data_IF_132624773491
#
_entry.id   IF_132624773491
#
_cell.length_a   1.000
_cell.length_b   1.000
_cell.length_c   1.000
_cell.angle_alpha   90.00
_cell.angle_beta   90.00
_cell.angle_gamma   90.00
#
_symmetry.space_group_name_H-M   'P 1'
#
loop_
_entity.id
_entity.type
_entity.pdbx_description
1 polymer ?
#
# COMPACT_ATOMS: atom_id res chain seq x y z
N UNK A 1 -11.81 -15.04 13.99
CA UNK A 1 -11.05 -16.25 13.12
C UNK A 1 -12.26 -16.91 12.89
N UNK A 2 -13.00 -17.76 13.56
CA UNK A 2 -13.74 -18.98 13.32
C UNK A 2 -14.81 -18.79 12.81
N UNK A 3 -15.26 -17.17 12.41
CA UNK A 3 -16.35 -17.00 11.70
C UNK A 3 -15.41 -17.10 10.09
N UNK A 4 -14.69 -16.58 9.75
CA UNK A 4 -13.47 -16.64 8.50
C UNK A 4 -13.43 -18.03 7.65
N UNK A 5 -13.09 -19.13 8.68
CA UNK A 5 -13.31 -20.60 7.78
C UNK A 5 -14.58 -21.13 7.21
N UNK A 6 -15.97 -20.27 7.34
CA UNK A 6 -16.83 -20.34 6.66
C UNK A 6 -16.79 -19.72 5.53
N UNK A 7 -15.99 -18.89 5.34
CA UNK A 7 -15.99 -18.47 3.54
C UNK A 7 -14.94 -19.36 2.79
N UNK A 8 -15.34 -19.22 1.40
CA UNK A 8 -15.21 -20.19 0.06
C UNK A 8 -14.29 -19.23 -0.19
N UNK A 9 -12.96 -19.28 -0.39
CA UNK A 9 -11.56 -18.79 -0.67
C UNK A 9 -11.43 -18.35 -2.53
N UNK A 10 -11.96 -17.26 -3.11
CA UNK A 10 -11.77 -16.84 -4.68
C UNK A 10 -13.62 -17.22 -4.82
N UNK A 11 -14.38 -17.09 -3.95
CA UNK A 11 -15.75 -17.57 -4.62
C UNK A 11 -16.32 -16.17 -3.47
N UNK A 12 -16.59 -16.43 -2.30
CA UNK A 12 -17.55 -15.54 -1.18
C UNK A 12 -16.26 -14.23 -0.96
N UNK A 13 -17.32 -13.67 -0.80
CA UNK A 13 -16.71 -12.09 -0.57
C UNK A 13 -16.74 -11.47 1.11
N UNK A 14 -15.77 -10.82 1.59
CA UNK A 14 -15.93 -10.17 2.83
C UNK A 14 -15.92 -8.98 3.18
N UNK A 15 -17.04 -8.32 4.06
CA UNK A 15 -16.62 -7.38 4.40
C UNK A 15 -15.92 -6.51 5.46
N UNK A 16 -15.10 -5.76 4.92
CA UNK A 16 -14.03 -5.35 5.88
C UNK A 16 -13.68 -3.37 6.21
N UNK A 17 -13.38 -3.12 7.14
CA UNK A 17 -13.10 -1.67 7.76
C UNK A 17 -11.94 -1.55 7.54
N UNK A 18 -11.21 -0.45 6.98
CA UNK A 18 -9.76 -0.62 6.66
C UNK A 18 -9.56 0.63 8.19
N UNK A 19 -8.05 0.32 8.58
CA UNK A 19 -7.60 1.51 9.89
C UNK A 19 -7.22 2.45 9.23
N UNK A 20 -6.91 2.10 8.10
CA UNK A 20 -6.27 3.55 7.24
C UNK A 20 -6.45 3.66 5.49
N UNK A 21 -6.37 4.49 5.26
CA UNK A 21 -6.42 5.40 4.02
C UNK A 21 -5.24 5.90 3.15
N UNK A 22 -5.04 5.76 1.99
CA UNK A 22 -3.95 6.91 1.24
C UNK A 22 -3.91 7.02 -0.18
N UNK A 23 -3.69 8.00 -0.51
CA UNK A 23 -3.81 8.33 -2.25
C UNK A 23 -2.36 9.21 -2.35
N UNK A 24 -2.09 9.64 -3.38
CA UNK A 24 -1.49 9.81 -3.90
C UNK A 24 -1.49 11.41 -5.13
N UNK A 25 -0.79 11.82 -6.08
CA UNK A 25 -1.09 13.24 -6.49
C UNK A 25 -1.68 13.03 -8.01
N UNK A 26 -1.50 11.49 -8.15
CA UNK A 26 -2.31 11.45 -9.58
C UNK A 26 -4.00 10.72 -8.64
N UNK A 27 -3.94 10.01 -7.97
CA UNK A 27 -5.29 8.93 -8.12
C UNK A 27 -6.00 10.46 -6.50
N UNK A 28 -5.70 10.97 -6.08
CA UNK A 28 -5.73 11.68 -5.10
C UNK A 28 -7.47 12.50 -5.69
N UNK A 29 -6.58 13.70 -7.11
CA UNK A 29 -7.96 14.33 -7.14
C UNK A 29 -9.52 13.72 -7.61
N UNK A 30 -9.12 12.92 -8.25
CA UNK A 30 -10.54 11.70 -8.70
C UNK A 30 -11.03 11.31 -7.75
N UNK A 31 -10.67 10.74 -6.43
CA UNK A 31 -10.89 10.26 -5.23
C UNK A 31 -11.83 11.31 -4.41
N UNK A 32 -10.72 12.26 -4.57
CA UNK A 32 -11.52 13.64 -3.65
C UNK A 32 -12.64 13.97 -3.97
N UNK A 33 -12.34 14.16 -5.55
CA UNK A 33 -13.70 14.61 -6.26
C UNK A 33 -14.90 14.14 -6.01
N UNK A 34 -14.66 12.32 -5.95
CA UNK A 34 -16.02 11.93 -5.73
C UNK A 34 -16.52 11.49 -4.14
N UNK A 35 -15.04 11.67 -2.78
CA UNK A 35 -15.87 12.05 -1.65
C UNK A 35 -16.29 13.22 -1.44
N UNK A 36 -16.00 14.81 -2.09
CA UNK A 36 -16.74 15.95 -2.09
C UNK A 36 -18.32 15.61 -2.38
N UNK A 37 -18.40 14.83 -3.41
CA UNK A 37 -20.06 14.31 -3.81
C UNK A 37 -20.60 13.33 -2.94
N UNK A 38 -19.82 12.57 -1.89
CA UNK A 38 -20.98 12.19 -0.86
C UNK A 38 -21.51 13.18 0.53
N UNK A 39 -21.37 14.55 0.09
CA UNK A 39 -21.50 15.70 1.34
C UNK A 39 -21.55 15.06 2.99
N UNK A 40 -20.32 14.51 2.80
CA UNK A 40 -19.54 14.25 4.23
C UNK A 40 -18.08 15.67 4.09
N UNK A 41 -18.25 15.90 5.70
CA UNK A 41 -17.75 17.32 6.08
C UNK A 41 -16.07 16.87 6.52
N UNK A 42 -16.17 15.94 6.89
CA UNK A 42 -14.33 15.02 7.54
C UNK A 42 -14.83 13.27 6.83
N UNK A 43 -13.43 13.05 6.45
CA UNK A 43 -12.81 11.51 6.42
C UNK A 43 -13.03 10.78 7.90
N UNK A 44 -13.41 9.45 7.53
CA UNK A 44 -14.12 8.86 8.72
C UNK A 44 -12.98 7.92 9.64
N UNK A 45 -11.76 7.61 8.78
CA UNK A 45 -10.46 7.18 9.32
C UNK A 45 -9.43 8.02 9.08
N UNK A 46 -8.36 7.43 9.99
CA UNK A 46 -7.18 8.42 9.50
C UNK A 46 -6.73 8.26 7.94
N UNK A 47 -6.19 9.38 7.64
CA UNK A 47 -5.46 8.82 6.22
C UNK A 47 -4.95 10.16 5.67
N UNK A 48 -4.04 9.86 4.79
CA UNK A 48 -2.75 10.74 4.24
C UNK A 48 -2.72 11.13 2.38
N UNK A 49 -2.56 12.24 1.98
CA UNK A 49 -2.34 12.58 0.92
C UNK A 49 -0.91 12.79 0.24
N UNK A 50 -0.14 12.04 -0.26
CA UNK A 50 1.64 11.94 -0.70
C UNK A 50 1.76 12.55 -1.91
N UNK A 51 2.49 13.77 -2.07
CA UNK A 51 2.73 14.43 -3.54
C UNK A 51 4.21 13.62 -3.91
N UNK A 52 4.09 12.78 -4.24
CA UNK A 52 5.63 11.90 -5.40
C UNK A 52 5.40 11.31 -6.95
N UNK A 53 4.06 11.39 -7.07
CA UNK A 53 4.45 10.96 -8.79
C UNK A 53 4.62 11.77 -9.32
N UNK A 54 4.18 12.82 -9.53
CA UNK A 54 4.20 13.86 -10.46
C UNK A 54 5.81 15.00 -10.13
N UNK A 55 6.83 14.28 -9.91
CA UNK A 55 8.17 14.71 -9.31
C UNK A 55 8.54 14.17 -10.47
N UNK A 56 9.51 14.94 -11.59
CA UNK A 56 10.52 13.84 -12.74
C UNK A 56 11.94 13.92 -11.79
N UNK A 57 12.43 13.22 -12.01
CA UNK A 57 14.34 12.89 -11.58
C UNK A 57 14.99 13.41 -12.63
N UNK A 58 15.26 14.37 -13.04
CA UNK A 58 16.41 14.94 -14.23
C UNK A 58 17.41 15.66 -13.89
N UNK A 59 17.47 17.01 -13.19
CA UNK A 59 18.16 18.16 -13.08
C UNK A 59 18.74 17.79 -11.41
N UNK A 60 18.37 16.87 -10.45
CA UNK A 60 18.69 16.62 -9.16
C UNK A 60 17.55 17.62 -8.22
N UNK A 61 17.44 17.25 -7.24
CA UNK A 61 16.21 17.64 -6.24
C UNK A 61 15.83 18.71 -6.36
N UNK A 62 16.58 19.85 -5.88
CA UNK A 62 15.82 21.50 -5.84
C UNK A 62 15.63 21.69 -7.16
N UNK A 63 16.18 22.04 -8.26
CA UNK A 63 15.76 21.97 -9.41
C UNK A 63 14.57 21.23 -9.97
N UNK A 64 14.05 20.18 -10.04
CA UNK A 64 13.30 18.79 -10.46
C UNK A 64 11.90 19.26 -9.11
N UNK A 65 11.83 19.54 -7.93
CA UNK A 65 10.51 19.84 -7.21
C UNK A 65 10.21 21.49 -7.51
N UNK A 66 11.33 22.60 -8.05
CA UNK A 66 10.77 23.85 -8.55
C UNK A 66 10.35 23.63 -9.70
N UNK A 67 10.50 22.53 -10.70
CA UNK A 67 9.89 21.94 -12.15
C UNK A 67 7.93 21.29 -11.70
N UNK A 68 8.49 20.59 -10.83
CA UNK A 68 7.00 20.05 -10.14
C UNK A 68 6.13 20.92 -9.52
N UNK A 69 6.24 21.77 -8.65
CA UNK A 69 5.75 22.80 -7.77
C UNK A 69 5.05 23.45 -8.95
N UNK A 70 5.85 24.54 -10.08
CA UNK A 70 5.42 24.97 -10.91
C UNK A 70 4.39 24.18 -11.95
N UNK A 71 4.41 23.18 -12.61
CA UNK A 71 3.74 22.51 -13.47
C UNK A 71 2.64 21.74 -12.62
N UNK A 72 2.10 21.75 -11.95
CA UNK A 72 1.41 20.49 -11.01
C UNK A 72 0.85 21.80 -10.09
N UNK A 73 1.02 22.89 -10.25
CA UNK A 73 0.85 23.89 -8.89
C UNK A 73 -0.87 23.98 -8.57
N UNK A 74 -1.63 23.50 -9.73
CA UNK A 74 -3.23 23.21 -9.55
C UNK A 74 -3.19 22.24 -8.75
N UNK A 75 -3.11 21.22 -9.02
CA UNK A 75 -3.17 19.68 -8.07
C UNK A 75 -2.70 20.03 -6.75
N UNK A 76 -1.68 20.39 -6.97
CA UNK A 76 -1.08 20.25 -5.27
C UNK A 76 -1.94 21.46 -4.66
N UNK A 77 -1.90 22.44 -4.79
CA UNK A 77 -3.04 23.44 -4.06
C UNK A 77 -4.50 23.14 -3.72
N UNK A 78 -5.27 22.27 -4.83
CA UNK A 78 -6.39 21.00 -4.63
C UNK A 78 -6.29 20.21 -3.34
N UNK A 79 -4.89 19.29 -4.16
CA UNK A 79 -4.87 18.06 -2.72
C UNK A 79 -4.26 18.84 -1.05
N UNK A 80 -3.94 20.26 -1.12
CA UNK A 80 -3.24 20.38 0.15
C UNK A 80 -4.85 21.34 1.07
N UNK A 81 -5.51 22.06 0.49
CA UNK A 81 -6.80 22.34 0.45
C UNK A 81 -7.76 21.41 0.92
N UNK A 82 -8.37 20.68 0.15
CA UNK A 82 -8.62 19.62 0.25
C UNK A 82 -8.25 18.53 1.94
N UNK A 83 -7.27 18.61 1.55
CA UNK A 83 -6.57 17.86 3.05
C UNK A 83 -6.39 18.53 4.19
N UNK A 84 -6.42 20.03 4.37
CA UNK A 84 -6.77 20.82 5.36
C UNK A 84 -8.61 21.08 5.75
N UNK A 85 -9.49 20.66 4.69
CA UNK A 85 -10.23 20.54 4.43
C UNK A 85 -11.39 19.64 5.00
N UNK A 86 -11.21 18.09 4.83
CA UNK A 86 -11.44 17.18 5.00
C UNK A 86 -10.78 16.65 6.32
N UNK A 87 -9.52 16.62 6.36
CA UNK A 87 -8.78 16.27 7.66
C UNK A 87 -7.70 15.07 7.41
N UNK A 88 -7.55 15.61 6.26
CA UNK A 88 -6.03 14.61 5.75
C UNK A 88 -4.45 15.22 6.39
N UNK A 89 -3.79 14.22 6.17
CA UNK A 89 -2.37 14.58 6.30
C UNK A 89 -2.33 14.87 5.05
N UNK A 90 -1.35 15.69 5.14
CA UNK A 90 -0.36 16.44 3.16
C UNK A 90 1.25 16.22 3.77
N UNK A 91 1.12 15.34 2.65
CA UNK A 91 2.81 15.51 2.21
C UNK A 91 3.37 16.19 0.91
N UNK A 92 3.74 16.78 0.98
CA UNK A 92 3.72 17.82 -0.33
C UNK A 92 5.03 17.33 -0.88
N UNK A 93 5.02 17.65 -2.58
CA UNK A 93 5.94 17.08 -2.95
C UNK A 93 7.44 17.33 -2.48
N UNK A 94 8.27 16.17 -3.01
CA UNK A 94 9.83 15.84 -2.16
C UNK A 94 9.58 15.31 -0.92
N UNK A 95 8.69 15.32 -0.06
CA UNK A 95 8.57 14.80 1.54
C UNK A 95 8.88 13.19 1.31
N UNK A 96 8.72 12.01 0.17
CA UNK A 96 9.61 11.29 0.25
C UNK A 96 8.60 10.43 -0.98
N UNK A 97 8.39 9.36 -1.28
CA UNK A 97 7.96 8.08 -1.95
C UNK A 97 6.69 7.85 -1.08
N UNK A 98 5.19 7.67 -1.50
CA UNK A 98 4.03 7.76 -0.80
C UNK A 98 4.12 6.56 0.53
N UNK A 99 5.02 4.61 -0.33
CA UNK A 99 5.00 3.55 0.47
C UNK A 99 6.08 3.81 1.52
N UNK A 100 6.76 4.77 1.51
CA UNK A 100 8.03 4.63 2.10
C UNK A 100 7.65 5.49 3.51
N UNK A 101 6.44 6.89 3.34
CA UNK A 101 6.14 7.79 4.06
C UNK A 101 5.26 6.71 4.94
N UNK A 102 4.30 5.99 3.73
CA UNK A 102 3.59 5.05 5.05
C UNK A 102 3.94 4.14 5.84
N UNK A 103 4.85 3.57 5.40
CA UNK A 103 5.68 2.45 6.29
C UNK A 103 6.23 2.99 7.91
N UNK A 104 7.24 3.71 7.71
CA UNK A 104 7.52 4.78 8.42
C UNK A 104 6.60 5.32 9.05
N UNK A 105 5.24 6.15 8.92
CA UNK A 105 4.35 6.85 9.95
C UNK A 105 2.79 6.30 10.10
N UNK A 106 2.57 5.37 9.48
CA UNK A 106 1.09 4.72 9.22
C UNK A 106 0.89 3.58 9.16
N UNK A 107 2.16 2.59 9.31
CA UNK A 107 1.54 1.33 9.13
C UNK A 107 1.72 0.53 10.37
N UNK A 108 1.09 -0.46 10.89
CA UNK A 108 1.43 -0.95 12.18
C UNK A 108 0.95 -2.52 11.98
N UNK A 109 1.36 -3.04 12.42
CA UNK A 109 1.12 -5.07 12.54
C UNK A 109 -0.16 -5.04 12.82
N UNK A 110 -0.93 -5.86 11.74
CA UNK A 110 -2.78 -6.19 11.91
C UNK A 110 -3.46 -5.62 11.66
N UNK A 111 -3.11 -4.03 11.56
CA UNK A 111 -4.00 -3.21 10.56
C UNK A 111 -4.33 -3.26 9.62
N UNK A 112 -4.99 -2.61 8.73
CA UNK A 112 -5.79 -2.68 7.00
C UNK A 112 -5.59 -1.48 6.44
N UNK A 113 -5.26 -1.32 5.80
CA UNK A 113 -5.06 -0.12 4.79
C UNK A 113 -5.32 0.08 3.54
N UNK A 114 -6.02 0.85 2.64
CA UNK A 114 -6.40 0.54 1.50
C UNK A 114 -5.64 2.18 0.54
N UNK A 115 -5.12 1.97 -0.33
CA UNK A 115 -4.36 3.42 -1.01
C UNK A 115 -4.49 3.18 -2.60
N UNK A 116 -4.99 4.22 -3.23
CA UNK A 116 -4.90 4.26 -4.53
C UNK A 116 -3.57 3.81 -5.27
N UNK A 117 -2.95 3.35 -5.12
CA UNK A 117 -1.64 2.87 -5.50
C UNK A 117 -1.07 1.31 -6.14
N UNK A 118 -0.69 0.86 -6.80
CA UNK A 118 -0.68 -0.50 -7.12
C UNK A 118 0.56 -1.44 -6.00
N UNK A 119 1.70 -0.52 -5.51
CA UNK A 119 2.36 -0.76 -4.54
C UNK A 119 2.08 -0.72 -2.89
N UNK A 120 1.24 -0.30 -2.67
CA UNK A 120 0.56 -0.68 -1.41
C UNK A 120 1.06 -2.11 -0.49
N UNK A 121 1.06 -3.27 -1.09
CA UNK A 121 1.39 -4.28 -0.32
C UNK A 121 3.04 -4.21 0.32
N UNK A 122 3.78 -3.01 0.24
CA UNK A 122 5.07 -2.68 0.78
C UNK A 122 4.49 -2.95 2.43
N UNK A 123 3.74 -2.27 2.36
CA UNK A 123 2.69 -2.21 4.25
C UNK A 123 3.11 -3.62 4.55
N UNK A 124 2.65 -4.94 4.48
CA UNK A 124 3.47 -5.99 4.64
C UNK A 124 4.56 -6.32 4.85
N UNK A 125 5.85 -5.74 4.76
CA UNK A 125 6.65 -5.87 5.11
C UNK A 125 6.45 -5.34 6.53
N UNK A 126 5.40 -4.93 7.50
CA UNK A 126 5.35 -4.59 8.53
C UNK A 126 4.29 -5.40 9.44
N UNK A 127 3.88 -6.18 8.64
CA UNK A 127 2.38 -6.92 9.24
C UNK A 127 1.38 -6.15 8.51
N UNK A 128 1.36 -5.46 8.06
CA UNK A 128 0.01 -4.60 7.67
C UNK A 128 -1.10 -5.16 6.32
N UNK A 129 -2.00 -5.43 6.47
CA UNK A 129 -2.89 -6.16 5.18
C UNK A 129 -3.27 -4.77 4.69
N UNK A 130 -2.15 -4.81 3.30
CA UNK A 130 -2.76 -3.29 2.66
C UNK A 130 -2.68 -3.79 0.97
N UNK A 131 -3.87 -2.99 0.52
CA UNK A 131 -4.30 -3.56 -0.70
C UNK A 131 -4.58 -2.23 -1.67
N UNK A 132 -3.86 -2.29 -2.64
CA UNK A 132 -4.16 -1.02 -3.93
C UNK A 132 -5.61 -1.11 -4.29
N UNK A 133 -6.29 -0.24 -4.55
CA UNK A 133 -7.66 -0.03 -4.55
C UNK A 133 -7.75 1.29 -5.53
N UNK A 134 -9.06 1.41 -6.55
CA UNK A 134 -9.13 2.06 -6.86
C UNK A 134 -10.32 3.19 -6.21
N UNK A 135 -10.45 5.03 -7.08
CA UNK A 135 -10.50 5.89 -6.27
C UNK A 135 -12.09 5.94 -5.53
N UNK A 136 -12.94 5.16 -6.45
CA UNK A 136 -14.13 4.23 -5.74
C UNK A 136 -14.21 3.99 -3.81
N UNK A 137 -13.41 2.79 -4.23
CA UNK A 137 -13.16 1.95 -3.68
C UNK A 137 -12.40 2.66 -2.25
N UNK A 138 -11.36 3.58 -2.11
CA UNK A 138 -10.89 4.35 -1.11
C UNK A 138 -11.97 5.29 -0.67
N UNK A 139 -12.80 5.87 -1.66
CA UNK A 139 -14.14 6.57 -1.18
C UNK A 139 -14.91 5.84 -0.02
N UNK A 140 -15.20 4.78 -0.19
CA UNK A 140 -16.27 3.84 0.79
C UNK A 140 -15.52 3.61 2.10
N UNK A 141 -14.38 3.49 1.94
CA UNK A 141 -13.18 3.39 3.36
C UNK A 141 -13.50 5.11 3.66
N UNK A 142 -13.13 6.07 3.11
CA UNK A 142 -13.31 7.15 3.54
C UNK A 142 -14.18 7.59 4.24
N UNK A 143 -15.50 6.73 3.98
CA UNK A 143 -16.87 7.77 4.14
C UNK A 143 -17.43 6.58 5.26
N UNK A 144 -16.12 5.84 6.30
CA UNK A 144 -16.67 5.02 7.23
C UNK A 144 -17.45 3.56 7.08
N UNK A 145 -17.22 3.34 5.68
CA UNK A 145 -17.85 2.10 5.01
C UNK A 145 -17.20 1.63 4.90
N UNK A 146 -17.72 -0.21 4.98
CA UNK A 146 -17.17 -1.27 4.84
C UNK A 146 -16.69 -1.90 3.45
N UNK A 147 -15.61 -2.22 3.17
CA UNK A 147 -14.92 -2.14 1.76
C UNK A 147 -15.27 -3.77 1.62
N UNK A 148 -15.94 -4.15 0.26
CA UNK A 148 -15.88 -5.80 -0.21
C UNK A 148 -14.74 -6.25 -0.80
N UNK A 149 -13.96 -7.34 -0.15
CA UNK A 149 -13.28 -7.94 -0.91
C UNK A 149 -13.65 -9.31 -1.33
N UNK A 150 -13.29 -9.61 -2.67
CA UNK A 150 -13.46 -11.11 -2.63
C UNK A 150 -12.44 -12.40 -2.10
N UNK A 151 -12.79 -13.03 -1.16
CA UNK A 151 -12.20 -13.85 -0.09
C UNK A 151 -10.94 -14.07 -0.89
N UNK A 152 -9.72 -13.40 -0.65
CA UNK A 152 -8.23 -14.10 -1.43
C UNK A 152 -8.13 -14.97 -1.05
N UNK A 153 -7.26 -16.12 -2.52
CA UNK A 153 -6.52 -17.37 -1.72
C UNK A 153 -4.96 -17.25 -1.20
N UNK A 154 -4.94 -18.14 -0.49
CA UNK A 154 -3.49 -18.08 -0.16
C UNK A 154 -2.69 -18.46 -0.60
N UNK A 155 -1.51 -17.85 -1.15
CA UNK A 155 -0.12 -18.69 -1.92
C UNK A 155 1.29 -18.54 -0.36
N UNK A 156 1.60 -19.76 0.14
CA UNK A 156 2.17 -19.74 1.30
C UNK A 156 3.75 -19.39 0.92
N UNK A 157 4.81 -19.10 1.01
CA UNK A 157 5.89 -18.63 0.43
C UNK A 157 7.33 -19.44 1.95
N UNK A 158 7.15 -20.57 1.88
CA UNK A 158 8.67 -21.20 3.16
C UNK A 158 9.62 -20.27 2.90
N UNK A 159 10.21 -19.25 3.15
CA UNK A 159 11.81 -18.88 3.61
C UNK A 159 12.71 -19.88 4.41
N UNK A 160 13.53 -20.41 3.76
CA UNK A 160 14.91 -21.43 4.53
C UNK A 160 16.16 -20.24 4.59
N UNK A 161 17.05 -20.58 5.05
CA UNK A 161 17.96 -20.06 5.18
C UNK A 161 18.25 -19.25 5.43
N UNK A 162 18.98 -18.48 5.12
CA UNK A 162 19.95 -16.93 5.00
C UNK A 162 20.53 -16.00 3.38
N UNK A 163 20.36 -14.91 3.32
CA UNK A 163 20.75 -14.35 2.28
C UNK A 163 22.21 -14.45 2.34
N UNK A 164 22.75 -14.68 1.63
CA UNK A 164 24.36 -15.02 1.29
C UNK A 164 25.06 -13.73 0.50
N UNK A 165 26.51 -13.56 0.63
CA UNK A 165 27.35 -12.58 -0.35
C UNK A 165 26.26 -11.61 -0.91
N UNK A 166 26.42 -11.62 -2.06
CA UNK A 166 26.17 -10.21 -2.64
C UNK A 166 24.29 -9.99 -3.01
N UNK A 167 23.57 -11.73 -2.77
CA UNK A 167 22.13 -11.90 -2.58
C UNK A 167 21.51 -10.57 -1.56
N UNK A 168 20.50 -9.97 -2.45
CA UNK A 168 19.18 -9.44 -1.25
C UNK A 168 18.13 -9.77 -1.39
N UNK A 169 17.12 -8.83 -0.66
CA UNK A 169 15.89 -9.56 -0.59
C UNK A 169 15.28 -9.20 -1.75
N UNK A 170 15.19 -8.54 -2.69
CA UNK A 170 15.17 -8.01 -4.23
C UNK A 170 15.02 -9.28 -4.90
N UNK A 171 16.19 -10.48 -4.32
CA UNK A 171 16.58 -11.06 -5.51
C UNK A 171 15.55 -12.29 -4.70
N UNK A 172 15.24 -12.17 -3.43
CA UNK A 172 13.86 -13.45 -3.23
C UNK A 172 12.35 -13.05 -3.95
N UNK A 173 12.06 -11.87 -4.06
CA UNK A 173 10.78 -11.85 -5.35
C UNK A 173 11.64 -11.93 -6.44
N UNK A 174 12.18 -11.62 -6.99
CA UNK A 174 12.62 -11.33 -8.23
C UNK A 174 12.64 -13.21 -8.77
N UNK A 175 13.23 -14.03 -7.77
CA UNK A 175 13.06 -15.34 -7.86
C UNK A 175 11.68 -16.06 -8.28
N UNK A 176 10.34 -15.59 -7.31
CA UNK A 176 9.33 -15.79 -6.94
C UNK A 176 8.50 -15.21 -7.86
N UNK A 177 8.55 -14.55 -8.80
CA UNK A 177 8.18 -13.30 -9.85
C UNK A 177 8.17 -14.19 -10.97
N UNK A 178 10.02 -14.55 -10.98
CA UNK A 178 10.11 -15.70 -12.40
C UNK A 178 9.21 -17.17 -12.47
N UNK A 179 8.90 -17.14 -10.83
CA UNK A 179 8.26 -18.60 -10.66
C UNK A 179 6.46 -18.61 -10.74
N UNK A 180 5.99 -17.36 -10.42
CA UNK A 180 4.38 -17.39 -10.43
C UNK A 180 4.00 -16.51 -11.87
N UNK A 181 5.45 -16.07 -12.54
CA UNK A 181 4.77 -14.92 -13.78
C UNK A 181 3.80 -13.64 -13.25
N UNK A 182 3.76 -12.99 -14.04
CA UNK A 182 2.45 -11.64 -13.56
C UNK A 182 1.54 -12.08 -13.34
N UNK A 183 0.55 -12.86 -13.13
CA UNK A 183 -0.46 -13.62 -13.33
C UNK A 183 -0.42 -14.24 -12.42
N UNK A 184 0.52 -15.61 -12.17
CA UNK A 184 0.16 -16.45 -11.06
C UNK A 184 -0.31 -15.82 -9.28
N UNK A 185 -0.40 -14.89 -9.14
CA UNK A 185 -0.66 -14.28 -7.41
C UNK A 185 -1.99 -13.85 -7.90
N UNK A 186 -2.95 -13.73 -8.83
CA UNK A 186 -4.21 -12.93 -9.22
C UNK A 186 -5.33 -13.38 -8.05
N UNK A 187 -5.86 -12.81 -7.16
CA UNK A 187 -6.66 -12.79 -6.57
C UNK A 187 -6.54 -14.35 -5.22
N UNK A 188 -4.86 -13.38 -4.96
CA UNK A 188 -4.32 -14.63 -3.95
C UNK A 188 -3.40 -13.31 -2.76
N UNK A 189 -3.61 -13.61 -1.67
CA UNK A 189 -2.49 -12.81 -1.04
C UNK A 189 -1.56 -13.64 -0.42
N UNK A 190 0.29 -13.66 -0.84
CA UNK A 190 1.07 -14.22 -0.59
C UNK A 190 1.73 -13.64 0.83
N UNK A 191 1.83 -15.15 1.41
CA UNK A 191 1.84 -15.11 3.07
C UNK A 191 3.11 -15.68 3.13
N UNK A 192 4.48 -15.00 3.78
CA UNK A 192 5.81 -15.41 3.73
C UNK A 192 6.26 -15.97 5.32
N UNK A 193 6.86 -16.83 5.24
CA UNK A 193 6.85 -17.75 6.41
C UNK A 193 8.07 -18.86 6.62
N UNK A 194 8.27 -18.99 7.96
CA UNK A 194 9.67 -20.08 8.21
C UNK A 194 10.65 -18.81 8.56
N UNK A 195 11.76 -20.05 8.73
CA UNK A 195 12.94 -19.24 9.71
C UNK A 195 13.65 -18.53 9.00
N UNK A 196 13.84 -18.53 7.76
CA UNK A 196 14.02 -17.52 6.49
C UNK A 196 13.93 -15.92 6.53
N UNK A 197 12.77 -16.04 7.36
CA UNK A 197 11.82 -14.91 7.23
C UNK A 197 12.75 -14.15 8.86
N UNK A 198 13.34 -14.34 9.84
CA UNK A 198 13.79 -13.76 10.73
C UNK A 198 15.43 -13.08 10.36
N UNK A 199 15.88 -13.91 9.15
CA UNK A 199 17.08 -13.07 8.91
C UNK A 199 17.15 -11.98 8.02
N UNK A 200 15.42 -11.09 7.91
CA UNK A 200 15.38 -10.00 6.29
C UNK A 200 15.42 -8.81 7.59
N UNK A 201 15.35 -7.94 7.57
CA UNK A 201 15.27 -5.95 8.08
C UNK A 201 13.75 -6.28 7.67
N UNK A 202 13.08 -5.36 8.12
CA UNK A 202 11.81 -4.89 8.13
C UNK A 202 11.56 -4.09 6.61
N UNK A 203 13.22 -3.22 6.62
CA UNK A 203 13.09 -2.73 4.87
C UNK A 203 13.02 -3.45 3.70
N UNK A 204 13.62 -4.68 4.17
CA UNK A 204 14.02 -5.77 3.24
C UNK A 204 12.98 -7.06 2.92
N UNK A 205 12.01 -6.89 4.45
CA UNK A 205 10.70 -7.70 4.26
C UNK A 205 9.34 -6.74 3.14
N UNK A 206 9.45 -5.31 3.00
CA UNK A 206 8.96 -4.44 2.63
C UNK A 206 9.28 -4.05 0.96
N UNK A 207 10.82 -4.12 1.05
CA UNK A 207 10.89 -4.97 -0.88
C UNK A 207 10.35 -5.84 -1.34
N UNK A 208 10.32 -7.13 -0.15
CA UNK A 208 9.89 -7.93 -1.40
C UNK A 208 8.37 -7.80 -1.13
N UNK A 209 7.38 -7.61 -0.10
CA UNK A 209 6.26 -7.25 -0.35
C UNK A 209 5.75 -6.30 -1.42
N UNK A 210 6.75 -5.15 -1.73
CA UNK A 210 6.26 -4.27 -2.78
C UNK A 210 6.21 -4.43 -3.96
N UNK A 211 6.79 -5.90 -4.38
CA UNK A 211 7.38 -6.50 -5.94
C UNK A 211 6.30 -7.65 -6.01
N UNK A 212 5.52 -8.02 -4.72
CA UNK A 212 4.69 -8.66 -4.92
C UNK A 212 3.42 -8.48 -5.91
N UNK A 213 3.08 -7.03 -5.78
CA UNK A 213 2.15 -6.59 -6.93
C UNK A 213 2.56 -7.01 -8.31
N UNK A 214 3.67 -7.25 -8.78
CA UNK A 214 3.75 -7.82 -9.75
C UNK A 214 3.56 -8.90 -10.49
N UNK A 215 3.37 -9.73 -9.52
CA UNK A 215 2.67 -11.07 -9.52
C UNK A 215 1.43 -11.33 -9.91
N UNK A 216 0.83 -10.16 -10.02
CA UNK A 216 -0.47 -9.67 -10.04
C UNK A 216 -1.33 -10.00 -8.57
N UNK A 217 -0.49 -10.44 -7.11
CA UNK A 217 -1.36 -10.37 -6.29
C UNK A 217 -2.07 -9.72 -5.61
N UNK A 218 -3.15 -9.90 -4.74
CA UNK A 218 -4.26 -8.86 -4.13
C UNK A 218 -3.03 -8.09 -3.18
N UNK A 219 -2.21 -8.87 -2.43
CA UNK A 219 -1.41 -8.07 -1.36
C UNK A 219 -0.30 -9.25 -1.00
N UNK A 220 0.71 -8.52 -0.34
CA UNK A 220 1.83 -9.70 0.34
C UNK A 220 1.98 -9.34 1.76
N UNK A 221 2.37 -10.59 2.81
CA UNK A 221 2.79 -9.91 4.32
C UNK A 221 3.61 -11.22 5.16
N UNK A 222 3.94 -10.32 5.81
CA UNK A 222 5.24 -10.91 6.62
C UNK A 222 5.08 -10.95 7.85
N UNK A 223 4.92 -12.36 8.84
CA UNK A 223 4.18 -12.56 10.14
C UNK A 223 5.42 -11.15 10.75
N UNK A 224 4.50 -10.96 11.99
CA UNK A 224 5.21 -10.19 13.25
C UNK A 224 6.50 -10.58 13.54
N UNK A 225 7.84 -9.54 13.64
CA UNK A 225 8.84 -10.31 14.65
C UNK A 225 9.43 -9.16 15.02
N UNK A 226 10.44 -8.94 15.79
CA UNK A 226 11.37 -8.22 16.89
C UNK A 226 12.14 -7.33 15.28
N UNK A 227 11.99 -7.43 14.21
CA UNK A 227 12.96 -6.88 13.17
C UNK A 227 11.81 -5.81 12.88
N UNK A 228 10.24 -5.52 13.36
CA UNK A 228 9.13 -4.72 13.16
C UNK A 228 8.86 -3.70 13.93
N UNK A 229 9.26 -4.24 15.10
CA UNK A 229 9.39 -3.44 16.26
C UNK A 229 10.41 -1.82 16.18
#
# INVERSE_FOLDING_TARGET
PEEMREFKRGADYVELRPDRAGTHDIGGPMAIIQFLSSGKDRIALPAAIVCDHLVMANAGAIPDLKVADKSNYETYDFLARAAKRYGFDFWPAGAGICHQVFLENYNFPGGMMLVTDSHTPTAGGLGMLAIGVGGADLVDGLMGMEWELKMPKLIGVKLTGRLQGWASPKDVILKLTGILSTKGGTNAIIEFFGEGTESLSATGKATICNMGAETGATTSIFPFDAAME
#
